data_IF_652174312889
#
_entry.id   IF_652174312889
#
_cell.length_a   1.000
_cell.length_b   1.000
_cell.length_c   1.000
_cell.angle_alpha   90.00
_cell.angle_beta   90.00
_cell.angle_gamma   90.00
#
_symmetry.space_group_name_H-M   'P 1'
#
loop_
_entity.id
_entity.type
_entity.pdbx_description
1 polymer ?
#
# COMPACT_ATOMS: atom_id res chain seq x y z
N UNK A 1 -8.45 9.05 -12.25
CA UNK A 1 -7.77 10.18 -11.30
C UNK A 1 -8.51 10.83 -10.16
N UNK A 2 -8.72 10.20 -9.16
CA UNK A 2 -9.84 10.36 -8.33
C UNK A 2 -9.47 11.87 -7.46
N UNK A 3 -10.47 12.73 -8.34
CA UNK A 3 -10.30 14.22 -8.30
C UNK A 3 -11.38 14.83 -6.82
N UNK A 4 -11.59 14.19 -6.06
CA UNK A 4 -12.49 14.53 -5.00
C UNK A 4 -12.09 15.95 -4.14
N UNK A 5 -12.92 17.23 -4.41
CA UNK A 5 -13.22 18.31 -4.27
C UNK A 5 -12.48 18.67 -2.94
N UNK A 6 -13.58 17.40 -2.08
CA UNK A 6 -13.17 17.52 0.00
C UNK A 6 -11.50 17.31 0.04
N UNK A 7 -11.31 16.71 -0.74
CA UNK A 7 -10.12 15.80 0.00
C UNK A 7 -8.76 16.74 -1.08
N UNK A 8 -8.95 18.16 -2.00
CA UNK A 8 -7.93 18.49 -2.30
C UNK A 8 -7.95 19.54 -1.50
N UNK A 9 -9.44 20.05 -1.20
CA UNK A 9 -9.43 21.28 -0.17
C UNK A 9 -8.58 20.91 1.42
N UNK A 10 -8.55 19.86 1.71
CA UNK A 10 -8.14 19.34 2.80
C UNK A 10 -6.69 19.20 3.16
N UNK A 11 -6.43 19.25 1.48
CA UNK A 11 -4.44 18.59 1.62
C UNK A 11 -4.11 20.15 1.28
N UNK A 12 -4.93 20.84 0.24
CA UNK A 12 -4.37 22.24 0.14
C UNK A 12 -4.30 23.08 1.85
N UNK A 13 -5.32 23.06 2.85
CA UNK A 13 -5.09 23.27 4.12
C UNK A 13 -3.79 22.67 5.27
N UNK A 14 -3.17 21.45 4.35
CA UNK A 14 -2.24 20.79 5.32
C UNK A 14 -0.87 20.63 4.03
N UNK A 15 -0.52 21.69 3.48
CA UNK A 15 0.37 21.54 2.75
C UNK A 15 1.47 21.55 3.24
N UNK A 16 2.03 22.03 4.45
CA UNK A 16 3.01 22.27 5.07
C UNK A 16 3.41 21.01 6.10
N UNK A 17 2.46 19.93 6.23
CA UNK A 17 2.87 18.54 6.70
C UNK A 17 2.71 17.23 6.27
N UNK A 18 1.65 17.97 4.52
CA UNK A 18 1.97 16.55 3.69
C UNK A 18 1.92 16.83 2.44
N UNK A 19 3.06 16.23 2.02
CA UNK A 19 2.96 15.94 0.16
C UNK A 19 2.29 15.33 -0.35
N UNK A 20 1.25 15.70 -1.56
CA UNK A 20 0.61 14.38 -2.13
C UNK A 20 1.87 14.30 -3.65
N UNK A 21 2.06 12.84 -3.90
CA UNK A 21 2.44 12.28 -4.60
C UNK A 21 1.30 11.76 -5.42
N UNK A 22 0.89 12.30 -7.26
CA UNK A 22 0.20 12.07 -7.71
C UNK A 22 1.05 11.02 -8.90
N UNK A 23 0.33 9.78 -9.07
CA UNK A 23 0.97 8.53 -9.87
C UNK A 23 0.13 8.80 -11.15
N UNK A 24 1.09 8.76 -12.22
CA UNK A 24 0.62 8.76 -13.88
C UNK A 24 -0.65 7.81 -13.86
N UNK A 25 -1.81 7.68 -14.94
CA UNK A 25 -3.03 7.49 -14.60
C UNK A 25 -2.68 5.83 -15.79
N UNK A 26 -1.88 5.52 -15.60
CA UNK A 26 -1.56 4.50 -16.96
C UNK A 26 -0.34 3.65 -16.45
N UNK A 27 -0.06 3.17 -14.81
CA UNK A 27 1.07 2.51 -14.66
C UNK A 27 0.66 2.04 -12.75
N UNK A 28 -0.72 1.69 -12.69
CA UNK A 28 -0.88 0.85 -11.58
C UNK A 28 0.23 -0.22 -10.74
N UNK A 29 1.17 -0.70 -11.83
CA UNK A 29 1.84 -1.22 -12.09
C UNK A 29 3.16 -1.10 -11.29
N UNK A 30 3.63 0.29 -11.12
CA UNK A 30 4.48 0.85 -10.37
C UNK A 30 3.89 1.48 -9.39
N UNK A 31 3.00 0.97 -7.79
CA UNK A 31 2.77 1.46 -6.56
C UNK A 31 3.27 0.09 -5.84
N UNK A 32 4.30 0.42 -4.91
CA UNK A 32 4.64 -0.18 -3.56
C UNK A 32 3.53 -1.07 -2.75
N UNK A 33 2.35 -0.36 -2.39
CA UNK A 33 1.39 -0.81 -2.36
C UNK A 33 1.10 -2.40 -2.88
N UNK A 34 0.95 -1.82 -4.42
CA UNK A 34 0.59 -3.06 -5.42
C UNK A 34 1.41 -4.58 -4.77
N UNK A 35 2.89 -3.80 -4.41
CA UNK A 35 3.82 -5.21 -3.86
C UNK A 35 3.53 -5.74 -2.51
N UNK A 36 3.07 -4.71 -2.24
CA UNK A 36 2.24 -4.90 -0.73
C UNK A 36 1.05 -6.17 -0.50
N UNK A 37 0.30 -5.71 -1.46
CA UNK A 37 -0.83 -6.57 -1.53
C UNK A 37 -0.56 -7.47 -2.34
N UNK A 38 0.36 -7.73 -3.52
CA UNK A 38 0.83 -9.04 -4.04
C UNK A 38 1.35 -10.20 -2.77
N UNK A 39 2.10 -9.38 -2.18
CA UNK A 39 3.08 -10.29 -0.67
C UNK A 39 1.82 -10.65 -0.13
N UNK A 40 0.70 -10.10 0.42
CA UNK A 40 -0.75 -10.16 0.94
C UNK A 40 -1.55 -11.33 0.68
N UNK A 41 -1.94 -11.32 -0.31
CA UNK A 41 -2.99 -12.31 -1.00
C UNK A 41 -1.79 -13.91 -1.62
N UNK A 42 -0.66 -13.59 -1.91
CA UNK A 42 0.24 -14.59 -1.57
C UNK A 42 0.20 -15.39 -0.26
N UNK A 43 0.66 -14.94 0.92
CA UNK A 43 0.79 -14.95 1.80
C UNK A 43 -0.90 -16.06 2.68
N UNK A 44 -1.78 -15.01 2.13
CA UNK A 44 -3.43 -15.52 2.68
C UNK A 44 -3.71 -16.67 2.01
N UNK A 45 -3.26 -17.08 0.23
CA UNK A 45 -3.94 -17.82 -0.62
C UNK A 45 -3.18 -19.02 -0.35
N UNK A 46 -1.84 -19.13 0.09
CA UNK A 46 -0.72 -20.35 0.35
C UNK A 46 -1.20 -20.89 1.85
N UNK A 47 -2.22 -20.40 2.63
CA UNK A 47 -2.67 -20.95 3.98
C UNK A 47 -3.71 -21.31 3.12
N UNK A 48 -4.49 -22.65 4.22
CA UNK A 48 -5.38 -23.30 4.36
C UNK A 48 -6.78 -21.97 3.87
N UNK A 49 -7.54 -22.45 3.13
CA UNK A 49 -8.81 -21.26 2.45
C UNK A 49 -9.10 -21.06 3.68
N UNK A 50 -9.08 -19.70 3.76
CA UNK A 50 -9.70 -18.86 4.80
C UNK A 50 -11.14 -18.86 4.36
N UNK A 51 -12.55 -19.88 4.63
CA UNK A 51 -13.63 -19.63 4.52
C UNK A 51 -14.11 -18.48 5.32
N UNK A 52 -13.83 -17.65 6.01
CA UNK A 52 -14.18 -16.52 6.70
C UNK A 52 -13.91 -15.01 6.69
N UNK A 53 -14.96 -13.86 6.68
CA UNK A 53 -14.24 -12.47 6.79
C UNK A 53 -13.70 -12.48 8.20
N UNK A 54 -13.65 -13.21 9.27
CA UNK A 54 -13.29 -12.65 10.53
C UNK A 54 -12.16 -13.33 10.57
N UNK A 55 -11.76 -14.82 9.83
CA UNK A 55 -10.53 -15.46 9.77
C UNK A 55 -9.18 -14.71 8.95
N UNK A 56 -10.20 -13.87 7.72
CA UNK A 56 -9.88 -13.37 7.22
C UNK A 56 -8.42 -11.92 7.30
N UNK A 57 -9.30 -11.20 8.00
CA UNK A 57 -8.79 -9.75 8.85
C UNK A 57 -8.23 -10.78 9.82
N UNK A 58 -7.78 -11.39 10.47
CA UNK A 58 -7.33 -11.90 11.30
C UNK A 58 -5.33 -12.62 10.70
N UNK A 59 -6.13 -12.99 9.58
CA UNK A 59 -5.15 -13.16 9.13
C UNK A 59 -4.17 -12.51 8.38
N UNK A 60 -4.77 -11.08 7.81
CA UNK A 60 -4.27 -10.08 6.88
C UNK A 60 -3.39 -9.08 8.49
N UNK A 61 -4.51 -8.85 9.38
CA UNK A 61 -3.21 -8.34 10.92
C UNK A 61 -2.42 -9.16 10.95
N UNK A 62 -2.50 -10.38 11.43
CA UNK A 62 -0.83 -10.96 11.62
C UNK A 62 -0.15 -10.63 10.39
N UNK A 63 -0.58 -11.04 9.43
CA UNK A 63 0.41 -10.43 8.73
C UNK A 63 1.59 -8.76 8.51
N UNK A 64 0.36 -8.31 8.54
CA UNK A 64 0.86 -6.66 8.98
C UNK A 64 1.73 -6.38 10.02
N UNK A 65 1.49 -6.69 11.04
CA UNK A 65 2.23 -7.26 11.59
C UNK A 65 3.73 -7.46 11.74
N UNK A 66 3.72 -8.84 11.13
CA UNK A 66 4.82 -9.13 10.88
C UNK A 66 5.57 -8.19 10.26
N UNK A 67 5.09 -7.57 9.04
CA UNK A 67 5.65 -6.56 8.26
C UNK A 67 5.95 -5.17 9.36
N UNK A 68 5.24 -4.78 9.90
CA UNK A 68 5.59 -3.81 10.72
C UNK A 68 6.98 -3.99 11.59
N UNK A 69 7.40 -5.13 12.22
CA UNK A 69 8.52 -5.65 12.59
C UNK A 69 9.48 -5.82 11.68
N UNK A 70 9.51 -5.78 10.65
CA UNK A 70 10.47 -5.88 9.72
C UNK A 70 10.96 -4.95 8.75
N UNK A 71 10.89 -3.94 9.42
CA UNK A 71 11.77 -2.69 8.12
C UNK A 71 12.15 -2.54 7.16
N UNK A 72 13.06 -3.90 7.06
CA UNK A 72 14.50 -3.77 5.81
C UNK A 72 12.53 -4.34 4.67
N UNK A 73 12.02 -5.36 5.13
CA UNK A 73 11.02 -5.78 3.89
C UNK A 73 10.06 -4.67 3.65
N UNK A 74 9.82 -3.79 4.27
CA UNK A 74 9.14 -2.53 4.41
C UNK A 74 9.84 -1.67 3.31
N UNK A 75 10.89 -1.45 3.37
CA UNK A 75 12.17 -0.34 2.40
C UNK A 75 11.70 -0.92 1.31
N UNK A 76 12.27 -2.50 1.46
CA UNK A 76 12.28 -2.90 -0.51
C UNK A 76 11.18 -3.02 -1.33
N UNK A 77 9.65 -2.63 -0.61
CA UNK A 77 8.45 -2.34 -1.15
C UNK A 77 8.77 -0.78 -2.15
N UNK A 78 9.30 0.20 -1.75
CA UNK A 78 9.88 1.29 -1.82
C UNK A 78 11.28 1.60 -3.03
N UNK A 79 12.41 0.54 -3.17
CA UNK A 79 13.40 0.48 -3.78
C UNK A 79 13.48 -0.29 -5.19
N UNK A 80 11.93 -0.46 -5.76
CA UNK A 80 11.86 -0.87 -7.13
C UNK A 80 12.20 0.45 -7.80
N UNK A 81 13.05 0.08 -9.07
CA UNK A 81 13.36 1.11 -10.14
C UNK A 81 12.35 1.84 -10.67
N UNK A 82 11.40 1.30 -11.27
CA UNK A 82 10.22 1.97 -11.40
C UNK A 82 9.38 2.68 -10.61
N UNK A 83 9.29 2.45 -9.48
CA UNK A 83 8.88 3.41 -8.59
C UNK A 83 9.93 4.87 -8.52
N UNK A 84 9.67 5.47 -9.09
CA UNK A 84 9.92 6.86 -8.94
C UNK A 84 8.87 8.02 -8.42
N UNK A 85 9.15 7.94 -7.24
CA UNK A 85 8.42 9.11 -6.42
C UNK A 85 9.05 9.99 -6.30
N UNK A 86 9.89 10.25 -6.99
CA UNK A 86 10.53 12.07 -7.53
C UNK A 86 10.61 11.78 -8.77
N UNK A 87 10.48 13.07 -9.32
CA UNK A 87 10.78 14.38 -8.83
C UNK A 87 9.31 14.95 -8.55
#
# INVERSE_FOLDING_TARGET
MRHSKPVKKWADEHKEKITLFYLPGYSPEQNPEEWLNADLKHAICSRVPVRTKAKLKEAITKHVLILEQSPERVKRYFQDPCLKYTE
#
